data_IF_234910202897
#
_entry.id   IF_234910202897
#
_cell.length_a   1.000
_cell.length_b   1.000
_cell.length_c   1.000
_cell.angle_alpha   90.00
_cell.angle_beta   90.00
_cell.angle_gamma   90.00
#
_symmetry.space_group_name_H-M   'P 1'
#
loop_
_entity.id
_entity.type
_entity.pdbx_description
1 polymer ?
#
# COMPACT_ATOMS: atom_id res chain seq x y z
N UNK A 1 3.95 45.88 42.62
CA UNK A 1 4.27 45.35 41.36
C UNK A 1 4.18 43.97 41.57
N UNK A 2 2.76 43.84 41.12
CA UNK A 2 2.51 42.45 40.39
C UNK A 2 3.52 41.49 39.32
N UNK A 3 3.67 40.45 39.99
CA UNK A 3 4.45 39.67 38.48
C UNK A 3 2.97 39.05 37.37
N UNK A 4 3.11 39.53 36.83
CA UNK A 4 2.02 39.09 35.84
C UNK A 4 2.55 37.69 34.92
N UNK A 5 2.47 36.66 35.34
CA UNK A 5 2.88 35.38 35.19
C UNK A 5 2.34 35.08 32.96
N UNK A 6 3.38 35.47 32.15
CA UNK A 6 2.96 34.88 30.84
C UNK A 6 2.52 33.63 30.70
N UNK A 7 1.47 33.42 30.07
CA UNK A 7 1.38 32.03 29.54
C UNK A 7 2.06 31.45 28.54
N UNK A 8 3.16 30.59 28.89
CA UNK A 8 4.30 30.02 28.43
C UNK A 8 3.48 28.84 27.32
N UNK A 9 2.30 29.11 27.08
CA UNK A 9 2.07 27.41 26.39
C UNK A 9 1.44 27.78 25.06
N UNK A 10 1.17 28.82 24.58
CA UNK A 10 0.62 29.72 23.52
C UNK A 10 1.07 29.39 21.75
N UNK A 11 2.48 29.13 21.59
CA UNK A 11 3.00 29.01 20.66
C UNK A 11 3.14 27.38 19.54
N UNK A 12 2.53 26.41 19.82
CA UNK A 12 3.12 25.16 19.48
C UNK A 12 2.37 23.85 18.85
N UNK A 13 0.82 24.76 19.76
CA UNK A 13 -0.17 23.07 19.25
C UNK A 13 -1.51 23.58 18.29
N UNK A 14 -2.20 24.83 18.71
CA UNK A 14 -3.47 25.67 18.25
C UNK A 14 -3.91 26.30 17.36
N UNK A 15 -4.73 26.16 16.50
CA UNK A 15 -4.55 26.00 14.94
C UNK A 15 -5.35 27.94 14.73
N UNK A 16 -5.00 29.06 15.57
CA UNK A 16 -5.95 30.23 15.89
C UNK A 16 -5.44 31.51 14.06
N UNK A 17 -6.24 31.86 13.62
CA UNK A 17 -5.62 32.54 12.50
C UNK A 17 -4.57 33.72 12.90
N UNK A 18 -3.94 33.72 11.91
CA UNK A 18 -2.63 34.41 11.74
C UNK A 18 -3.08 36.26 12.32
N UNK A 19 -4.16 36.91 12.09
CA UNK A 19 -4.64 38.04 12.41
C UNK A 19 -5.13 38.26 13.87
N UNK A 20 -5.08 37.37 14.34
CA UNK A 20 -5.40 36.86 15.86
C UNK A 20 -4.12 37.25 16.85
N UNK A 21 -3.52 36.49 16.53
CA UNK A 21 -2.05 36.12 17.03
C UNK A 21 -1.00 37.31 17.05
N UNK A 22 -1.03 38.35 16.21
CA UNK A 22 -0.55 39.68 15.62
C UNK A 22 -0.89 40.29 16.57
N UNK A 23 -1.90 41.10 16.73
CA UNK A 23 -2.95 41.88 17.84
C UNK A 23 -2.57 41.35 19.26
N UNK A 24 -2.34 40.30 19.69
CA UNK A 24 -1.70 39.31 20.93
C UNK A 24 -0.52 39.81 21.09
N UNK A 25 0.57 39.52 20.20
CA UNK A 25 2.04 39.75 20.24
C UNK A 25 2.52 41.26 20.51
N UNK A 26 1.59 42.37 19.59
CA UNK A 26 1.78 43.45 19.86
C UNK A 26 1.23 44.38 21.39
N UNK A 27 0.33 43.43 21.78
CA UNK A 27 0.04 43.53 23.41
C UNK A 27 0.45 43.66 24.06
N UNK A 28 0.80 42.23 24.11
CA UNK A 28 1.56 41.47 25.60
C UNK A 28 2.97 41.96 25.83
N UNK A 29 3.77 42.15 24.30
CA UNK A 29 5.34 42.37 24.27
C UNK A 29 5.69 43.47 23.20
N UNK A 30 5.89 44.39 24.24
CA UNK A 30 6.85 45.67 23.63
C UNK A 30 8.29 45.83 22.68
N UNK A 31 8.46 44.55 22.37
CA UNK A 31 9.64 44.48 21.35
C UNK A 31 9.72 42.84 21.26
N UNK A 32 9.82 42.87 19.67
CA UNK A 32 9.90 41.47 19.21
C UNK A 32 11.01 40.58 19.94
N UNK A 33 12.11 41.74 20.46
CA UNK A 33 13.17 40.77 20.78
C UNK A 33 12.87 40.34 22.63
N UNK A 34 12.11 40.85 22.92
CA UNK A 34 11.40 40.80 24.15
C UNK A 34 10.40 39.54 24.16
N UNK A 35 9.84 39.42 23.11
CA UNK A 35 9.26 38.36 22.78
C UNK A 35 9.33 37.24 22.46
N UNK A 36 10.68 37.09 21.83
CA UNK A 36 11.82 36.13 21.19
C UNK A 36 12.35 35.13 22.54
N UNK A 37 12.70 36.52 23.40
CA UNK A 37 13.58 35.99 24.98
C UNK A 37 12.54 35.35 25.80
N UNK A 38 11.47 35.72 26.08
CA UNK A 38 9.74 35.49 26.84
C UNK A 38 9.53 33.84 26.59
N UNK A 39 9.28 33.90 24.89
CA UNK A 39 8.66 32.60 24.41
C UNK A 39 10.20 31.54 23.74
N UNK A 40 11.07 32.08 24.37
CA UNK A 40 12.49 31.27 24.83
C UNK A 40 12.94 30.59 22.80
N UNK A 41 12.33 31.62 21.87
CA UNK A 41 12.40 31.25 20.51
C UNK A 41 13.54 32.14 19.66
N UNK A 42 14.19 31.92 18.67
CA UNK A 42 14.90 32.31 17.86
C UNK A 42 14.42 34.01 17.38
N UNK A 43 15.07 35.02 17.38
CA UNK A 43 14.26 36.34 17.00
C UNK A 43 14.06 36.26 15.51
N UNK A 44 14.39 35.34 14.59
CA UNK A 44 13.86 35.47 13.41
C UNK A 44 12.75 34.53 13.13
N UNK A 45 12.70 33.67 13.87
CA UNK A 45 11.31 33.32 13.36
C UNK A 45 10.28 34.07 14.05
N UNK A 46 9.98 34.96 15.14
CA UNK A 46 8.94 35.61 16.27
C UNK A 46 8.76 36.92 15.04
N UNK A 47 10.06 37.35 14.48
CA UNK A 47 10.11 39.13 12.86
C UNK A 47 9.67 38.24 11.86
N UNK A 48 9.53 37.05 11.52
CA UNK A 48 9.14 36.40 10.50
C UNK A 48 7.95 36.14 10.31
N UNK A 49 7.19 36.01 11.75
CA UNK A 49 6.08 35.87 11.92
C UNK A 49 5.27 36.81 12.03
N UNK A 50 5.60 38.18 12.42
CA UNK A 50 5.34 38.98 12.78
C UNK A 50 4.89 40.00 11.14
N UNK A 51 5.97 39.56 10.27
CA UNK A 51 6.02 39.72 8.84
C UNK A 51 4.55 38.77 8.21
N UNK A 52 3.76 37.76 8.82
CA UNK A 52 3.17 36.89 8.50
C UNK A 52 3.56 35.86 7.37
N UNK A 53 4.49 35.40 7.56
CA UNK A 53 4.68 33.94 7.20
C UNK A 53 4.90 33.05 8.02
N UNK A 54 4.30 31.97 7.69
CA UNK A 54 3.55 31.07 8.09
C UNK A 54 4.49 29.99 7.90
N UNK A 55 4.13 28.97 8.96
CA UNK A 55 5.07 27.98 9.12
C UNK A 55 4.92 26.78 8.10
N UNK A 56 6.06 26.63 7.61
CA UNK A 56 6.96 25.79 6.42
C UNK A 56 5.61 24.69 6.62
N UNK A 57 5.08 23.90 7.20
CA UNK A 57 4.32 23.11 7.02
C UNK A 57 3.08 23.20 6.73
N UNK A 58 2.64 24.28 6.14
CA UNK A 58 1.51 25.08 5.77
C UNK A 58 1.72 25.91 4.09
N UNK A 59 3.23 26.17 4.53
CA UNK A 59 3.55 26.57 2.55
C UNK A 59 3.17 25.48 1.58
N UNK A 60 2.46 25.20 1.43
CA UNK A 60 2.15 24.64 -0.16
C UNK A 60 3.46 24.64 -0.92
N UNK A 61 4.44 24.38 -1.00
CA UNK A 61 5.49 24.13 -1.83
C UNK A 61 5.20 23.44 -2.96
N UNK A 62 5.69 22.85 -3.72
CA UNK A 62 5.94 21.59 -4.48
C UNK A 62 4.85 20.12 -3.93
N UNK A 63 4.17 20.60 -3.18
CA UNK A 63 2.87 19.60 -2.41
C UNK A 63 1.79 19.38 -3.62
N UNK A 64 1.50 20.88 -4.35
CA UNK A 64 0.58 20.79 -5.23
C UNK A 64 0.38 20.69 -7.17
N UNK A 65 1.70 19.69 -7.04
CA UNK A 65 1.61 19.31 -8.82
C UNK A 65 -0.04 19.03 -9.25
N UNK A 66 -0.13 17.54 -7.91
CA UNK A 66 -1.29 16.94 -8.07
C UNK A 66 -2.71 18.17 -7.17
N UNK A 67 -3.72 17.74 -8.24
CA UNK A 67 -5.04 17.79 -7.69
C UNK A 67 -5.67 16.49 -6.53
N UNK A 68 -5.89 16.45 -5.20
CA UNK A 68 -6.18 15.36 -4.37
C UNK A 68 -7.23 14.55 -4.87
N UNK A 69 -8.14 14.61 -6.70
CA UNK A 69 -8.36 13.52 -7.30
C UNK A 69 -7.13 12.80 -7.83
N UNK A 70 -6.55 13.53 -9.13
CA UNK A 70 -4.92 12.87 -9.15
C UNK A 70 -4.16 12.48 -8.19
N UNK A 71 -3.76 12.82 -7.55
CA UNK A 71 -3.72 12.05 -6.12
C UNK A 71 -3.60 10.97 -5.81
N UNK A 72 -5.41 10.65 -5.78
CA UNK A 72 -5.51 9.60 -5.27
C UNK A 72 -5.48 8.77 -6.72
N UNK A 73 -5.98 8.70 -7.63
CA UNK A 73 -5.60 7.82 -9.35
C UNK A 73 -4.19 7.41 -8.89
N UNK A 74 -2.92 8.04 -8.88
CA UNK A 74 -1.68 7.77 -8.27
C UNK A 74 -1.41 6.60 -7.76
N UNK A 75 -2.25 7.20 -6.54
CA UNK A 75 -2.16 6.44 -4.88
C UNK A 75 -2.77 4.91 -5.67
N UNK A 76 -3.63 5.01 -6.43
CA UNK A 76 -4.29 3.68 -6.35
C UNK A 76 -3.00 2.74 -7.30
N UNK A 77 -2.90 3.59 -8.73
CA UNK A 77 -2.01 3.42 -9.73
C UNK A 77 -0.45 2.09 -9.12
N UNK A 78 -0.23 3.17 -8.01
CA UNK A 78 1.33 2.42 -7.52
C UNK A 78 0.28 1.89 -6.46
N UNK A 79 -0.50 1.26 -5.88
CA UNK A 79 -0.71 0.19 -4.91
C UNK A 79 -1.35 -0.53 -5.95
N UNK A 80 -1.63 -0.56 -7.01
CA UNK A 80 -1.54 -1.72 -8.15
C UNK A 80 -0.43 -2.54 -8.49
N UNK A 81 0.39 -1.54 -8.74
CA UNK A 81 2.04 -2.22 -9.07
C UNK A 81 2.49 -2.31 -7.77
N UNK A 82 2.59 -2.08 -6.57
CA UNK A 82 2.93 -2.69 -4.93
C UNK A 82 2.56 -4.35 -5.29
N UNK A 83 1.20 -4.47 -5.73
CA UNK A 83 0.34 -5.48 -5.13
C UNK A 83 0.51 -6.52 -6.42
N UNK A 84 1.03 -6.29 -7.63
CA UNK A 84 1.75 -7.15 -8.45
C UNK A 84 2.85 -7.27 -8.16
N UNK A 85 3.79 -6.80 -7.07
CA UNK A 85 5.02 -7.28 -6.59
C UNK A 85 6.06 -6.42 -7.61
N UNK A 86 5.58 -5.69 -7.98
CA UNK A 86 6.78 -4.30 -8.64
C UNK A 86 7.25 -3.36 -7.68
N UNK A 87 8.61 -3.37 -7.73
CA UNK A 87 9.27 -1.66 -7.23
C UNK A 87 9.19 -0.58 -8.12
N UNK A 88 8.01 0.36 -7.39
CA UNK A 88 8.31 1.42 -8.02
C UNK A 88 9.65 2.49 -8.72
N UNK A 89 10.19 2.33 -9.38
CA UNK A 89 10.71 3.28 -9.82
C UNK A 89 10.86 5.06 -9.75
N UNK A 90 11.55 6.00 -9.48
CA UNK A 90 11.58 6.90 -9.57
C UNK A 90 11.13 7.73 -11.30
N UNK A 91 11.72 6.99 -12.26
CA UNK A 91 11.40 7.44 -13.52
C UNK A 91 10.05 6.94 -13.79
N UNK A 92 9.76 5.89 -13.54
CA UNK A 92 8.46 5.18 -13.98
C UNK A 92 7.37 5.65 -13.26
N UNK A 93 7.45 6.75 -12.02
CA UNK A 93 6.45 7.41 -11.52
C UNK A 93 6.31 8.48 -12.01
N UNK A 94 7.39 9.14 -12.32
CA UNK A 94 7.27 10.45 -13.23
C UNK A 94 6.73 10.71 -14.63
N UNK A 95 6.95 9.51 -14.84
CA UNK A 95 6.16 9.13 -16.27
C UNK A 95 4.70 9.14 -16.31
N UNK A 96 3.76 8.65 -15.31
CA UNK A 96 2.72 8.25 -14.81
C UNK A 96 2.31 9.69 -14.32
N UNK A 97 2.77 10.42 -13.55
CA UNK A 97 2.83 11.61 -13.34
C UNK A 97 2.37 12.83 -14.11
N UNK A 98 3.49 12.70 -15.50
CA UNK A 98 3.36 13.66 -16.15
C UNK A 98 1.96 12.90 -17.48
N UNK A 99 1.39 11.87 -17.55
CA UNK A 99 0.63 11.14 -18.56
C UNK A 99 -0.93 11.91 -17.42
N UNK A 100 -0.78 11.49 -16.24
CA UNK A 100 -2.25 12.28 -15.44
C UNK A 100 -2.46 13.43 -15.75
N UNK A 101 -1.51 14.14 -15.77
CA UNK A 101 -1.36 15.93 -15.69
C UNK A 101 -1.46 16.23 -17.24
N UNK A 102 -1.27 15.18 -18.34
CA UNK A 102 -1.95 15.43 -19.61
C UNK A 102 -2.80 15.32 -20.13
N UNK A 103 -3.87 14.29 -19.46
CA UNK A 103 -4.64 13.98 -19.54
C UNK A 103 -6.28 15.25 -18.84
N UNK A 104 -5.40 16.03 -17.98
CA UNK A 104 -6.17 16.96 -17.49
C UNK A 104 -5.87 18.34 -18.24
N UNK A 105 -4.95 18.13 -19.26
CA UNK A 105 -5.06 19.20 -20.05
C UNK A 105 -4.26 20.12 -19.74
N UNK A 106 -2.68 19.69 -18.39
CA UNK A 106 -2.03 20.70 -17.93
C UNK A 106 -0.17 20.04 -18.47
N UNK A 107 0.27 20.81 -19.65
CA UNK A 107 1.49 20.78 -20.09
C UNK A 107 2.60 20.89 -18.90
N UNK A 108 2.51 20.76 -17.36
CA UNK A 108 3.31 20.47 -16.69
C UNK A 108 4.31 19.45 -16.85
N UNK A 109 5.65 19.85 -16.66
CA UNK A 109 6.48 18.41 -16.43
C UNK A 109 7.09 18.85 -15.13
N UNK A 110 6.89 17.67 -14.47
CA UNK A 110 7.37 17.06 -13.05
C UNK A 110 8.82 17.18 -12.91
N UNK A 111 9.04 18.34 -11.73
CA UNK A 111 10.79 18.10 -11.36
C UNK A 111 11.38 16.88 -10.90
N UNK A 112 12.67 16.33 -10.60
CA UNK A 112 13.57 15.61 -10.06
C UNK A 112 13.71 15.93 -8.48
N UNK A 113 12.74 17.24 -8.22
CA UNK A 113 13.23 16.87 -6.39
C UNK A 113 11.48 16.92 -6.21
N UNK A 114 10.69 16.86 -7.07
CA UNK A 114 8.86 16.96 -6.56
C UNK A 114 8.91 15.12 -6.31
N UNK A 115 8.81 14.64 -7.76
CA UNK A 115 9.15 12.91 -7.26
C UNK A 115 9.63 12.41 -6.03
N UNK A 116 11.15 12.65 -5.56
CA UNK A 116 11.74 12.35 -4.60
C UNK A 116 10.86 12.67 -3.19
N UNK A 117 10.37 14.15 -3.08
CA UNK A 117 9.48 14.25 -1.85
C UNK A 117 8.25 13.82 -2.08
N UNK A 118 7.62 13.60 -3.30
CA UNK A 118 6.53 12.86 -3.20
C UNK A 118 6.63 11.03 -2.64
N UNK A 119 7.65 10.29 -3.31
CA UNK A 119 8.07 9.27 -2.39
C UNK A 119 8.13 9.46 -1.08
N UNK A 120 9.08 10.22 -0.86
CA UNK A 120 9.26 10.02 0.57
C UNK A 120 8.12 10.88 1.98
N UNK A 121 7.18 11.52 1.41
CA UNK A 121 5.49 11.59 1.66
C UNK A 121 4.77 10.02 1.83
N UNK A 122 5.46 9.25 0.82
CA UNK A 122 4.10 8.03 0.88
C UNK A 122 5.20 6.81 1.18
N UNK A 123 5.94 7.02 2.01
CA UNK A 123 6.99 5.66 1.83
C UNK A 123 6.53 4.77 2.61
N UNK A 124 5.39 4.83 3.25
CA UNK A 124 4.64 3.49 3.35
C UNK A 124 3.96 2.65 2.77
N UNK A 125 3.94 3.25 1.41
CA UNK A 125 3.27 2.78 -0.07
C UNK A 125 4.14 2.17 -0.77
N UNK A 126 4.86 2.63 -1.05
CA UNK A 126 6.63 2.91 -2.11
C UNK A 126 7.42 1.58 -1.52
N UNK A 127 7.36 1.91 -0.22
CA UNK A 127 8.37 1.01 0.20
C UNK A 127 8.04 0.03 1.35
N UNK A 128 6.92 -0.56 1.26
CA UNK A 128 6.05 -2.26 1.36
C UNK A 128 6.70 -2.69 0.84
N UNK A 129 7.80 -3.33 1.90
CA UNK A 129 8.62 -4.69 1.67
C UNK A 129 7.23 -5.77 1.80
N UNK A 130 7.08 -6.53 0.56
CA UNK A 130 6.38 -7.70 1.04
C UNK A 130 7.61 -8.79 0.67
N UNK A 131 7.34 -9.96 1.37
CA UNK A 131 8.25 -11.24 1.78
C UNK A 131 8.66 -11.17 0.14
N UNK A 132 10.18 -11.34 0.12
CA UNK A 132 10.69 -11.38 -0.80
C UNK A 132 9.90 -12.15 -2.68
N UNK A 133 10.20 -11.61 -3.74
CA UNK A 133 9.66 -12.78 -4.60
C UNK A 133 10.50 -14.21 -4.75
N UNK A 134 11.54 -13.75 -4.08
CA UNK A 134 12.44 -15.35 -3.60
C UNK A 134 11.86 -16.27 -2.39
N UNK A 135 11.03 -15.47 -1.56
CA UNK A 135 10.24 -16.30 -0.49
C UNK A 135 9.35 -16.77 -1.19
N UNK A 136 8.37 -16.00 -1.73
CA UNK A 136 6.91 -16.17 -2.53
C UNK A 136 7.43 -17.84 -3.45
N UNK A 137 8.06 -17.46 -4.28
CA UNK A 137 8.91 -18.69 -5.18
C UNK A 137 9.61 -19.57 -4.62
N UNK A 138 10.76 -19.54 -3.55
CA UNK A 138 10.59 -20.84 -2.51
C UNK A 138 9.35 -21.70 -2.02
N UNK A 139 8.51 -20.96 -1.62
CA UNK A 139 7.27 -21.39 -0.90
C UNK A 139 6.32 -22.17 -1.93
N UNK A 140 6.61 -21.45 -2.96
CA UNK A 140 5.68 -22.18 -4.77
C UNK A 140 6.58 -23.48 -4.83
N UNK A 141 7.44 -23.78 -4.64
CA UNK A 141 8.33 -24.57 -4.88
C UNK A 141 8.11 -25.74 -3.87
N UNK A 142 8.20 -25.36 -2.69
CA UNK A 142 7.63 -25.98 -0.89
C UNK A 142 6.30 -26.74 -1.52
N UNK A 143 5.40 -25.62 -1.74
CA UNK A 143 4.42 -26.70 -2.60
C UNK A 143 3.91 -27.39 -2.69
N UNK A 144 5.11 -27.32 -4.36
CA UNK A 144 4.64 -28.33 -5.46
C UNK A 144 5.67 -29.53 -4.71
N UNK A 145 6.49 -29.57 -4.22
CA UNK A 145 7.09 -30.40 -3.77
C UNK A 145 6.13 -31.54 -2.69
N UNK A 146 5.28 -30.97 -1.64
CA UNK A 146 4.32 -31.16 -0.69
C UNK A 146 2.91 -31.70 -1.73
N UNK A 147 3.04 -31.29 -2.82
CA UNK A 147 1.48 -32.08 -3.41
C UNK A 147 2.48 -33.02 -4.14
N UNK A 148 3.50 -32.76 -4.69
CA UNK A 148 4.02 -34.24 -5.82
C UNK A 148 4.44 -35.55 -4.41
N UNK A 149 4.64 -35.28 -3.39
CA UNK A 149 4.85 -36.29 -2.32
C UNK A 149 3.43 -36.87 -1.94
N UNK A 150 2.69 -36.03 -1.87
CA UNK A 150 1.15 -36.49 -1.65
C UNK A 150 0.80 -37.59 -2.16
N UNK A 151 0.51 -36.86 -3.97
CA UNK A 151 0.30 -37.63 -5.08
C UNK A 151 0.94 -39.25 -4.87
N UNK A 152 2.69 -39.12 -4.75
CA UNK A 152 3.56 -40.70 -4.93
C UNK A 152 2.74 -40.96 -3.30
N UNK A 153 2.77 -40.71 -2.51
CA UNK A 153 2.47 -41.54 -1.21
C UNK A 153 0.78 -41.84 -1.55
N UNK A 154 -0.16 -41.01 -1.88
CA UNK A 154 -1.39 -42.06 -2.36
C UNK A 154 -1.12 -43.16 -3.61
N UNK A 155 -0.44 -42.80 -4.53
CA UNK A 155 -0.03 -43.85 -5.57
C UNK A 155 0.65 -45.30 -5.09
N UNK A 156 1.34 -45.11 -4.01
CA UNK A 156 1.74 -46.27 -3.33
C UNK A 156 0.85 -46.74 -2.53
N UNK A 157 0.13 -46.42 -2.27
CA UNK A 157 -1.23 -46.79 -0.84
C UNK A 157 -2.13 -47.37 -1.71
N UNK A 158 -2.25 -47.21 -3.50
CA UNK A 158 -3.48 -47.60 -4.28
C UNK A 158 -2.63 -48.84 -4.84
N UNK A 159 -1.37 -48.86 -5.05
CA UNK A 159 -0.64 -50.10 -5.43
C UNK A 159 -0.61 -51.21 -4.05
N UNK A 160 -0.38 -50.91 -2.89
CA UNK A 160 -0.44 -51.66 -1.72
C UNK A 160 -1.74 -52.39 -1.21
N UNK A 161 -2.76 -51.51 -1.18
CA UNK A 161 -4.34 -51.96 -1.74
C UNK A 161 -4.59 -52.42 -2.71
N UNK A 162 -4.13 -52.81 -3.86
CA UNK A 162 -4.69 -52.99 -4.79
C UNK A 162 -5.82 -54.12 -4.52
N UNK A 163 -7.03 -53.80 -4.42
CA UNK A 163 -8.15 -55.15 -4.28
C UNK A 163 -7.45 -56.48 -4.96
N UNK A 164 -7.21 -57.06 -4.50
CA UNK A 164 -6.72 -58.61 -5.10
C UNK A 164 -8.14 -59.18 -4.91
N UNK A 165 -8.49 -59.99 -6.01
CA UNK A 165 -10.33 -60.22 -6.10
C UNK A 165 -11.39 -58.83 -6.46
N UNK A 166 -12.03 -59.23 -7.77
CA UNK A 166 -12.64 -60.29 -7.80
C UNK A 166 -13.65 -60.06 -9.12
N UNK A 167 -12.81 -59.46 -10.31
CA UNK A 167 -13.05 -59.37 -11.50
C UNK A 167 -13.52 -60.90 -12.42
N UNK A 168 -12.79 -61.90 -12.15
CA UNK A 168 -13.07 -63.06 -12.54
C UNK A 168 -14.78 -63.68 -11.96
N UNK A 169 -15.50 -63.32 -11.16
CA UNK A 169 -16.49 -63.84 -10.63
C UNK A 169 -17.73 -63.07 -10.99
N UNK A 170 -17.74 -61.91 -11.67
CA UNK A 170 -18.61 -61.49 -12.65
C UNK A 170 -18.63 -61.70 -14.08
N UNK A 171 -17.52 -62.14 -14.37
CA UNK A 171 -17.08 -63.21 -15.87
C UNK A 171 -18.23 -64.21 -15.88
N UNK A 172 -17.85 -65.13 -14.93
CA UNK A 172 -18.56 -66.51 -14.87
C UNK A 172 -19.86 -66.64 -14.53
N UNK A 173 -20.70 -65.60 -14.10
CA UNK A 173 -21.77 -65.17 -13.91
C UNK A 173 -22.20 -64.88 -14.99
N UNK A 174 -21.74 -64.04 -15.71
CA UNK A 174 -22.68 -63.68 -17.20
C UNK A 174 -22.34 -64.77 -18.13
N UNK A 175 -22.10 -65.51 -17.96
CA UNK A 175 -21.64 -66.80 -18.93
C UNK A 175 -22.58 -67.92 -18.02
N UNK A 176 -23.10 -68.28 -17.47
CA UNK A 176 -24.14 -68.74 -16.67
C UNK A 176 -25.79 -68.68 -16.94
N UNK A 177 -25.67 -67.47 -17.22
CA UNK A 177 -26.85 -66.74 -17.03
C UNK A 177 -27.45 -66.70 -18.97
N UNK A 178 -26.50 -66.89 -19.43
CA UNK A 178 -26.65 -66.13 -21.08
C UNK A 178 -26.81 -67.72 -21.75
N UNK A 179 -26.38 -68.96 -20.99
CA UNK A 179 -26.72 -70.71 -21.65
C UNK A 179 -28.12 -70.81 -21.07
N UNK A 180 -29.04 -70.63 -20.17
CA UNK A 180 -30.21 -70.47 -19.85
C UNK A 180 -31.42 -69.65 -20.44
N UNK A 181 -30.91 -68.71 -21.70
CA UNK A 181 -31.41 -68.14 -22.50
C UNK A 181 -31.70 -69.04 -23.62
N UNK A 182 -30.50 -69.69 -23.84
CA UNK A 182 -30.63 -70.41 -25.07
C UNK A 182 -31.04 -71.65 -25.62
N UNK A 183 -31.70 -72.07 -24.43
CA UNK A 183 -32.57 -73.46 -24.49
C UNK A 183 -33.81 -73.05 -24.42
N UNK A 184 -34.53 -71.66 -24.26
CA UNK A 184 -36.11 -71.30 -24.27
C UNK A 184 -36.51 -71.10 -25.73
N UNK A 185 -36.09 -70.83 -26.66
CA UNK A 185 -36.85 -70.20 -28.17
C UNK A 185 -36.69 -71.51 -29.00
N UNK A 186 -37.82 -72.90 -28.91
CA UNK A 186 -38.68 -73.05 -30.21
C UNK A 186 -39.20 -73.77 -29.70
N UNK A 187 -40.75 -74.19 -29.92
CA UNK A 187 -41.50 -74.20 -31.13
C UNK A 187 -42.30 -73.60 -31.49
N UNK A 188 -41.93 -73.33 -32.87
CA UNK A 188 -42.83 -74.19 -33.98
C UNK A 188 -42.17 -73.55 -34.81
#
# INVERSE_FOLDING_TARGET
MQPTEYPRLFFCIEPLPIASRMSTLNLYYPSIMKAATALEVSYHRVYGRSKGRRPVSHNGGQRAILTPAEDRELLIWAHRQVMCGHHIQIRRLRLQVNEILRASGRNKKVTRRWDRRYMSRHTHIFHMKKTSTQEARRKAVEDRAIITSCFQAWRTYLYQHKPVANFQRLANNQSLMNDQRLTRRMPF
#
